data_IF_890089677320
#
_entry.id   IF_890089677320
#
_cell.length_a   1.000
_cell.length_b   1.000
_cell.length_c   1.000
_cell.angle_alpha   90.00
_cell.angle_beta   90.00
_cell.angle_gamma   90.00
#
_symmetry.space_group_name_H-M   'P 1'
#
loop_
_entity.id
_entity.type
_entity.pdbx_description
1 polymer ?
#
# COMPACT_ATOMS: atom_id res chain seq x y z
N UNK A 1 -93.60 -52.75 -6.60
CA UNK A 1 -92.99 -53.98 -7.08
C UNK A 1 -91.72 -54.51 -6.34
N UNK A 2 -91.56 -55.05 -5.70
CA UNK A 2 -90.87 -55.62 -4.82
C UNK A 2 -89.37 -55.69 -5.61
N UNK A 3 -88.30 -55.21 -4.98
CA UNK A 3 -87.22 -55.55 -6.08
C UNK A 3 -86.22 -56.79 -4.99
N UNK A 4 -86.11 -57.32 -6.28
CA UNK A 4 -85.40 -58.17 -5.93
C UNK A 4 -83.70 -58.44 -4.91
N UNK A 5 -83.87 -58.72 -3.69
CA UNK A 5 -82.47 -58.61 -2.90
C UNK A 5 -81.09 -58.72 -3.46
N UNK A 6 -81.01 -59.22 -4.27
CA UNK A 6 -79.72 -59.56 -5.83
C UNK A 6 -79.64 -57.90 -6.18
N UNK A 7 -80.27 -57.39 -6.86
CA UNK A 7 -80.47 -56.12 -7.44
C UNK A 7 -80.01 -54.99 -6.34
N UNK A 8 -80.48 -54.99 -4.95
CA UNK A 8 -80.07 -54.26 -3.95
C UNK A 8 -78.65 -54.26 -3.68
N UNK A 9 -78.50 -55.92 -3.43
CA UNK A 9 -76.96 -56.07 -2.93
C UNK A 9 -75.69 -55.65 -3.78
N UNK A 10 -76.14 -55.43 -5.20
CA UNK A 10 -75.76 -55.14 -6.16
C UNK A 10 -74.70 -53.58 -6.12
N UNK A 11 -75.82 -53.13 -5.66
CA UNK A 11 -75.54 -51.83 -4.89
C UNK A 11 -75.18 -51.07 -4.24
N UNK A 12 -75.46 -51.90 -3.28
CA UNK A 12 -74.46 -51.37 -1.59
C UNK A 12 -73.12 -50.88 -1.87
N UNK A 13 -72.00 -51.50 -3.06
CA UNK A 13 -70.70 -50.93 -2.91
C UNK A 13 -70.91 -49.11 -3.29
N UNK A 14 -71.79 -49.30 -4.61
CA UNK A 14 -71.96 -47.83 -5.04
C UNK A 14 -72.22 -46.96 -3.86
N UNK A 15 -73.81 -47.60 -3.27
CA UNK A 15 -74.59 -47.26 -2.08
C UNK A 15 -73.51 -46.74 -0.62
N UNK A 16 -72.54 -47.35 -0.64
CA UNK A 16 -71.73 -46.74 0.50
C UNK A 16 -71.00 -45.75 0.19
N UNK A 17 -70.18 -45.59 -0.82
CA UNK A 17 -69.54 -44.40 -1.73
C UNK A 17 -70.52 -43.76 -2.14
N UNK A 18 -71.95 -43.29 -1.89
CA UNK A 18 -72.72 -42.33 -1.70
C UNK A 18 -72.93 -41.86 -3.58
N UNK A 19 -72.22 -42.53 -4.63
CA UNK A 19 -72.32 -42.58 -5.64
C UNK A 19 -73.79 -43.27 -6.66
N UNK A 20 -74.92 -43.49 -6.09
CA UNK A 20 -76.09 -43.73 -6.47
C UNK A 20 -77.06 -42.37 -6.21
N UNK A 21 -77.80 -42.27 -7.05
CA UNK A 21 -78.85 -41.39 -7.47
C UNK A 21 -79.88 -41.38 -5.99
N UNK A 22 -80.81 -40.40 -6.26
CA UNK A 22 -81.52 -39.90 -5.46
C UNK A 22 -82.58 -41.01 -5.08
N UNK A 23 -83.40 -41.34 -6.42
CA UNK A 23 -84.38 -42.64 -6.56
C UNK A 23 -83.77 -43.65 -5.82
N UNK A 24 -82.61 -44.26 -6.48
CA UNK A 24 -81.83 -45.52 -6.02
C UNK A 24 -82.06 -45.62 -4.90
N UNK A 25 -81.98 -44.47 -3.57
CA UNK A 25 -81.43 -44.51 -2.36
C UNK A 25 -82.73 -44.67 -1.88
N UNK A 26 -83.85 -44.02 -2.10
CA UNK A 26 -85.04 -44.47 -1.92
C UNK A 26 -85.45 -45.38 -2.14
N UNK A 27 -85.41 -46.27 -2.32
CA UNK A 27 -85.84 -47.74 -3.20
C UNK A 27 -84.90 -48.77 -2.26
N UNK A 28 -83.35 -48.56 -2.33
CA UNK A 28 -82.94 -48.97 -1.49
C UNK A 28 -83.23 -48.86 0.38
N UNK A 29 -83.37 -48.41 0.94
CA UNK A 29 -83.93 -47.71 2.02
C UNK A 29 -85.44 -48.09 1.92
N UNK A 30 -86.20 -48.24 1.00
CA UNK A 30 -87.56 -48.75 1.44
C UNK A 30 -86.97 -50.36 1.48
N UNK A 31 -86.65 -51.02 0.34
CA UNK A 31 -86.02 -52.18 0.80
C UNK A 31 -85.77 -52.77 1.80
N UNK A 32 -84.26 -52.20 2.84
CA UNK A 32 -83.72 -52.35 3.73
C UNK A 32 -84.99 -52.17 5.32
N UNK A 33 -86.03 -51.63 4.84
CA UNK A 33 -87.23 -51.43 5.77
C UNK A 33 -87.54 -53.03 6.21
N UNK A 34 -87.93 -53.25 4.73
CA UNK A 34 -88.93 -54.93 5.21
C UNK A 34 -87.71 -56.01 5.47
N UNK A 35 -86.41 -56.37 4.64
CA UNK A 35 -85.48 -57.00 4.81
C UNK A 35 -84.51 -56.71 5.81
N UNK A 36 -84.39 -57.89 6.67
CA UNK A 36 -83.22 -58.08 7.50
C UNK A 36 -82.18 -58.37 7.18
N UNK A 37 -82.20 -59.52 6.67
CA UNK A 37 -81.05 -60.12 6.01
C UNK A 37 -79.90 -58.86 4.67
N UNK A 38 -80.65 -58.17 3.79
CA UNK A 38 -79.86 -57.07 3.22
C UNK A 38 -79.67 -55.88 4.29
N UNK A 39 -80.13 -56.04 5.16
CA UNK A 39 -79.73 -54.76 6.57
C UNK A 39 -78.16 -55.61 6.84
N UNK A 40 -78.47 -56.69 7.36
CA UNK A 40 -76.88 -57.69 8.28
C UNK A 40 -75.76 -57.60 6.82
N UNK A 41 -76.38 -57.63 5.50
CA UNK A 41 -74.82 -57.90 4.74
C UNK A 41 -74.63 -56.49 4.43
N UNK A 42 -75.14 -55.57 4.64
CA UNK A 42 -74.50 -53.96 4.19
C UNK A 42 -73.95 -53.49 5.40
N UNK A 43 -74.32 -54.22 7.11
CA UNK A 43 -73.69 -54.31 7.74
C UNK A 43 -72.12 -54.58 8.04
N UNK A 44 -72.34 -55.87 7.69
CA UNK A 44 -71.02 -56.61 7.92
C UNK A 44 -69.94 -55.95 6.54
N UNK A 45 -70.30 -55.56 4.86
CA UNK A 45 -69.63 -54.91 4.35
C UNK A 45 -69.00 -53.39 5.08
N UNK A 46 -69.64 -52.47 5.92
CA UNK A 46 -69.40 -51.45 6.34
C UNK A 46 -68.43 -51.40 7.37
N UNK A 47 -68.32 -52.84 8.52
CA UNK A 47 -67.56 -53.27 9.27
C UNK A 47 -65.94 -53.70 8.75
N UNK A 48 -66.03 -54.37 7.41
CA UNK A 48 -64.87 -54.95 6.94
C UNK A 48 -63.84 -53.45 6.42
N UNK A 49 -64.86 -52.60 6.08
CA UNK A 49 -63.87 -50.76 5.19
C UNK A 49 -63.70 -49.99 6.39
N UNK A 50 -64.33 -50.46 7.76
CA UNK A 50 -63.74 -49.49 8.83
C UNK A 50 -62.46 -50.33 9.79
N UNK A 51 -62.32 -51.92 9.42
CA UNK A 51 -60.92 -52.55 9.74
C UNK A 51 -59.75 -52.00 8.98
N UNK A 52 -60.06 -51.61 7.26
CA UNK A 52 -58.36 -51.42 6.96
C UNK A 52 -58.01 -50.01 7.22
N UNK A 53 -59.15 -49.00 7.70
CA UNK A 53 -58.54 -47.90 7.97
C UNK A 53 -57.85 -47.25 9.27
N UNK A 54 -57.21 -48.33 9.98
CA UNK A 54 -56.11 -48.27 11.29
C UNK A 54 -55.04 -47.61 10.71
N UNK A 55 -54.39 -46.57 11.21
CA UNK A 55 -53.24 -45.69 10.43
C UNK A 55 -51.78 -46.63 11.71
N UNK A 56 -51.02 -47.76 10.81
CA UNK A 56 -50.05 -48.51 11.02
C UNK A 56 -49.20 -47.33 12.20
N UNK A 57 -49.03 -47.86 13.17
CA UNK A 57 -48.52 -47.29 14.58
C UNK A 57 -47.04 -47.60 14.34
N UNK A 58 -46.23 -47.22 13.34
CA UNK A 58 -44.77 -47.56 13.04
C UNK A 58 -43.92 -46.67 14.22
N UNK A 59 -44.43 -46.22 14.96
CA UNK A 59 -43.70 -45.53 16.03
C UNK A 59 -41.82 -46.13 16.65
N UNK A 60 -42.28 -47.51 16.52
CA UNK A 60 -41.13 -48.41 17.40
C UNK A 60 -39.92 -48.88 16.68
N UNK A 61 -40.45 -49.01 15.21
CA UNK A 61 -39.17 -49.21 14.45
C UNK A 61 -38.27 -47.91 14.04
N UNK A 62 -38.66 -46.64 14.10
CA UNK A 62 -37.87 -45.33 14.49
C UNK A 62 -36.94 -44.63 15.40
N UNK A 63 -37.12 -45.81 16.96
CA UNK A 63 -36.42 -45.05 17.73
C UNK A 63 -34.97 -45.19 18.00
N UNK A 64 -34.29 -46.65 17.65
CA UNK A 64 -32.90 -46.78 17.43
C UNK A 64 -32.29 -45.83 16.77
N UNK A 65 -33.00 -45.69 15.51
CA UNK A 65 -32.39 -44.11 14.88
C UNK A 65 -32.30 -43.11 14.94
N UNK A 66 -33.39 -42.54 16.12
CA UNK A 66 -33.27 -41.20 16.75
C UNK A 66 -32.02 -41.35 17.94
N UNK A 67 -32.13 -42.42 18.40
CA UNK A 67 -30.82 -42.34 19.64
C UNK A 67 -29.35 -42.06 18.83
N UNK A 68 -29.21 -42.76 17.57
CA UNK A 68 -28.15 -42.62 17.06
C UNK A 68 -27.68 -41.58 16.18
N UNK A 69 -28.91 -41.19 15.75
CA UNK A 69 -28.40 -39.57 15.26
C UNK A 69 -28.70 -38.40 16.67
N UNK A 70 -29.00 -38.46 17.20
CA UNK A 70 -28.51 -37.81 18.73
C UNK A 70 -27.01 -37.99 18.71
N UNK A 71 -26.37 -39.29 19.27
CA UNK A 71 -25.16 -39.64 19.34
C UNK A 71 -24.59 -38.74 18.05
N UNK A 72 -24.36 -39.41 16.94
CA UNK A 72 -23.70 -38.78 15.98
C UNK A 72 -23.80 -37.14 15.50
N UNK A 73 -24.80 -36.31 15.68
CA UNK A 73 -25.50 -35.03 16.12
C UNK A 73 -24.42 -34.37 17.17
N UNK A 74 -24.38 -35.07 18.55
CA UNK A 74 -23.03 -33.99 19.32
C UNK A 74 -21.71 -34.68 18.77
N UNK A 75 -21.23 -35.90 18.44
CA UNK A 75 -20.39 -35.99 17.88
C UNK A 75 -19.47 -34.53 17.26
N UNK A 76 -20.61 -34.76 15.81
CA UNK A 76 -20.26 -33.58 15.23
C UNK A 76 -20.30 -32.26 15.37
N UNK A 77 -21.34 -31.92 16.30
CA UNK A 77 -20.93 -30.96 17.01
C UNK A 77 -20.44 -30.53 17.97
N UNK A 78 -19.56 -31.60 18.45
CA UNK A 78 -18.28 -31.07 19.33
C UNK A 78 -17.09 -30.99 18.39
N UNK A 79 -17.18 -32.04 17.59
CA UNK A 79 -16.06 -32.18 16.60
C UNK A 79 -15.84 -30.46 15.46
N UNK A 80 -16.80 -30.12 15.18
CA UNK A 80 -17.41 -28.76 14.72
C UNK A 80 -16.64 -27.50 15.57
N UNK A 81 -17.30 -27.80 17.11
CA UNK A 81 -17.24 -26.93 17.92
C UNK A 81 -15.52 -26.89 18.32
N UNK A 82 -14.91 -27.85 17.94
CA UNK A 82 -13.04 -28.00 18.48
C UNK A 82 -12.30 -27.19 16.82
N UNK A 83 -13.15 -27.33 16.22
CA UNK A 83 -12.51 -27.14 14.99
C UNK A 83 -12.66 -25.48 14.85
N UNK A 84 -13.93 -24.90 15.43
CA UNK A 84 -14.05 -23.54 15.47
C UNK A 84 -13.42 -22.53 16.10
N UNK A 85 -13.30 -23.73 17.63
CA UNK A 85 -11.97 -23.25 18.76
C UNK A 85 -10.87 -22.86 18.26
N UNK A 86 -10.08 -24.16 17.30
CA UNK A 86 -8.63 -24.15 16.99
C UNK A 86 -8.88 -23.21 16.16
N UNK A 87 -9.49 -22.18 15.15
CA UNK A 87 -10.08 -21.27 14.06
C UNK A 87 -9.36 -20.09 14.90
N UNK A 88 -10.00 -20.17 15.70
CA UNK A 88 -10.50 -18.77 16.75
C UNK A 88 -9.36 -18.85 17.54
N UNK A 89 -8.18 -19.20 18.03
CA UNK A 89 -7.10 -19.51 18.98
C UNK A 89 -5.93 -18.86 17.84
N UNK A 90 -5.60 -20.04 17.21
CA UNK A 90 -4.88 -19.71 14.99
C UNK A 90 -4.92 -17.88 14.82
N UNK A 91 -6.73 -17.83 14.38
CA UNK A 91 -6.54 -16.15 13.66
C UNK A 91 -6.29 -15.51 15.03
N UNK A 92 -7.38 -15.64 16.34
CA UNK A 92 -7.28 -14.33 16.86
C UNK A 92 -5.83 -14.50 17.80
N UNK A 93 -4.65 -15.43 18.08
CA UNK A 93 -3.71 -15.83 18.21
C UNK A 93 -2.47 -15.11 17.23
N UNK A 94 -2.80 -15.03 15.75
CA UNK A 94 -1.84 -14.65 14.57
C UNK A 94 -2.16 -12.99 14.81
N UNK A 95 -2.89 -13.08 14.99
CA UNK A 95 -3.94 -11.29 15.35
C UNK A 95 -3.02 -10.47 16.10
N UNK A 96 -3.26 -11.04 17.30
CA UNK A 96 -2.62 -10.54 18.55
C UNK A 96 -0.65 -10.71 17.96
N UNK A 97 -0.61 -11.55 17.67
CA UNK A 97 1.25 -12.05 17.59
C UNK A 97 1.38 -10.67 16.84
N UNK A 98 0.81 -10.43 15.47
CA UNK A 98 1.11 -9.79 14.39
C UNK A 98 1.20 -8.29 14.70
N UNK A 99 0.07 -7.97 15.11
CA UNK A 99 -0.60 -6.64 15.43
C UNK A 99 -0.15 -5.87 16.81
N UNK A 100 0.72 -6.51 17.86
CA UNK A 100 1.30 -6.31 18.60
C UNK A 100 2.55 -5.43 18.22
N UNK A 101 2.41 -4.17 18.40
CA UNK A 101 4.03 -3.67 18.16
C UNK A 101 4.65 -3.13 19.85
N UNK A 102 5.88 -2.32 19.80
CA UNK A 102 6.79 -2.45 20.83
C UNK A 102 7.39 -0.89 20.46
N UNK A 103 8.15 -0.10 21.17
CA UNK A 103 8.95 0.36 21.44
C UNK A 103 10.41 0.12 20.53
N UNK A 104 10.98 0.58 19.56
CA UNK A 104 12.32 -0.31 19.08
C UNK A 104 13.29 0.17 19.54
N UNK A 105 14.40 -1.11 20.23
CA UNK A 105 15.41 -0.79 21.07
C UNK A 105 16.61 0.16 19.72
N UNK A 106 17.78 0.85 19.74
CA UNK A 106 18.24 1.62 18.77
C UNK A 106 19.57 1.14 18.19
N UNK A 107 19.64 0.05 18.92
CA UNK A 107 20.62 -1.19 18.50
C UNK A 107 19.94 -2.13 17.26
N UNK A 108 18.85 -1.90 16.71
CA UNK A 108 18.26 -2.67 15.66
C UNK A 108 17.43 -1.93 14.73
N UNK A 109 18.03 -0.70 14.64
CA UNK A 109 17.71 0.62 14.00
C UNK A 109 18.86 1.43 13.27
N UNK A 110 18.98 1.25 11.78
CA UNK A 110 19.93 2.15 11.12
C UNK A 110 19.49 3.35 10.34
N UNK A 111 20.06 4.21 10.82
CA UNK A 111 19.15 5.47 10.71
C UNK A 111 20.43 6.35 9.59
N UNK A 112 19.88 6.32 8.50
CA UNK A 112 20.29 7.58 7.13
C UNK A 112 19.31 8.61 7.08
N UNK A 113 20.60 9.25 6.64
CA UNK A 113 19.79 10.96 6.18
C UNK A 113 20.16 10.98 5.10
N UNK A 114 19.31 11.44 4.57
CA UNK A 114 19.24 12.22 2.76
C UNK A 114 18.44 13.31 2.24
N UNK A 115 19.12 14.31 1.95
CA UNK A 115 18.96 15.29 1.74
C UNK A 115 18.99 15.80 0.25
N UNK A 116 17.98 16.50 -0.41
CA UNK A 116 17.74 16.85 -1.86
C UNK A 116 16.74 18.27 -2.23
N UNK A 117 17.29 18.99 -2.41
CA UNK A 117 16.20 19.66 -3.31
C UNK A 117 15.34 20.57 -1.93
N UNK A 118 15.77 20.97 -1.02
CA UNK A 118 14.71 21.31 0.59
C UNK A 118 14.38 20.34 1.08
N UNK A 119 14.48 19.27 0.59
CA UNK A 119 13.97 18.15 1.67
C UNK A 119 14.90 17.22 2.52
N UNK A 120 15.01 17.38 3.73
CA UNK A 120 15.44 16.11 4.60
C UNK A 120 14.74 15.07 5.11
N UNK A 121 15.30 14.03 4.88
CA UNK A 121 14.42 12.40 5.19
C UNK A 121 15.74 11.89 5.78
N UNK A 122 14.78 11.34 6.94
CA UNK A 122 14.95 10.41 8.06
C UNK A 122 15.13 9.05 7.89
N UNK A 123 15.53 8.12 7.34
CA UNK A 123 14.81 7.01 7.21
C UNK A 123 15.41 5.87 8.35
N UNK A 124 14.86 5.33 8.29
CA UNK A 124 14.83 4.12 10.15
C UNK A 124 14.64 2.94 9.06
N UNK A 125 15.97 2.20 9.18
CA UNK A 125 15.65 0.50 8.47
C UNK A 125 15.81 -0.31 9.71
N UNK A 126 15.13 -1.90 9.65
CA UNK A 126 15.29 -2.61 10.74
C UNK A 126 16.45 -3.33 10.34
N UNK A 127 17.30 -3.47 11.59
CA UNK A 127 18.55 -4.64 10.99
C UNK A 127 17.98 -6.22 11.14
N UNK A 128 16.70 -6.22 11.75
CA UNK A 128 16.05 -7.69 12.17
C UNK A 128 15.15 -7.93 10.92
N UNK A 129 15.71 -9.35 10.82
CA UNK A 129 14.76 -9.78 9.65
C UNK A 129 13.13 -10.21 10.44
N UNK A 130 12.14 -9.86 9.39
CA UNK A 130 10.43 -9.95 9.56
C UNK A 130 10.54 -8.88 10.83
N UNK A 131 11.28 -7.62 10.77
CA UNK A 131 10.43 -6.57 10.97
C UNK A 131 10.11 -5.83 10.95
N UNK A 132 9.13 -4.49 11.00
CA UNK A 132 9.12 -3.06 10.25
C UNK A 132 8.90 -2.59 10.98
N UNK A 133 9.63 -1.43 11.09
CA UNK A 133 9.80 0.28 11.90
C UNK A 133 8.33 0.81 11.28
N UNK A 134 7.95 1.57 12.51
CA UNK A 134 6.68 2.73 11.94
C UNK A 134 7.24 4.17 12.97
N UNK A 135 7.29 5.32 12.42
CA UNK A 135 7.47 6.37 13.38
C UNK A 135 6.32 7.36 13.51
N UNK A 136 6.16 6.77 15.14
CA UNK A 136 4.84 7.91 15.72
C UNK A 136 5.53 9.04 15.75
N UNK A 137 4.45 10.16 15.30
CA UNK A 137 4.14 11.77 15.72
C UNK A 137 3.71 11.52 17.42
N UNK A 138 4.74 12.17 18.10
CA UNK A 138 4.21 12.06 19.46
C UNK A 138 4.08 14.09 20.03
N UNK A 139 4.40 14.79 20.96
CA UNK A 139 4.02 15.72 21.11
C UNK A 139 5.33 17.04 20.71
N UNK A 140 5.12 18.13 19.91
CA UNK A 140 6.01 18.75 19.40
C UNK A 140 6.88 18.19 18.07
N UNK A 141 8.03 18.03 17.97
CA UNK A 141 9.09 17.70 17.30
C UNK A 141 9.52 16.71 17.99
N UNK A 142 8.59 15.50 18.06
CA UNK A 142 9.46 14.34 19.03
C UNK A 142 8.61 13.32 17.76
N UNK A 143 9.54 12.50 17.84
CA UNK A 143 9.17 10.89 17.13
C UNK A 143 9.15 9.92 18.37
N UNK A 144 8.47 8.42 17.80
CA UNK A 144 9.20 7.76 18.54
C UNK A 144 8.88 6.32 17.05
N UNK A 145 10.07 6.09 17.70
CA UNK A 145 10.50 4.72 16.37
C UNK A 145 10.14 3.44 17.19
N UNK A 146 8.96 2.50 16.14
CA UNK A 146 7.86 1.57 16.99
C UNK A 146 8.25 0.15 15.96
N UNK A 147 8.64 -0.94 16.54
CA UNK A 147 8.81 -1.55 15.91
C UNK A 147 7.51 -2.90 16.21
N UNK A 148 7.15 -3.49 14.68
CA UNK A 148 6.52 -4.56 14.65
C UNK A 148 6.79 -5.42 14.05
N UNK A 149 5.98 -6.84 13.95
CA UNK A 149 6.29 -8.06 13.14
C UNK A 149 5.31 -8.20 11.78
N UNK A 150 6.68 -8.35 11.16
CA UNK A 150 5.50 -8.69 9.29
C UNK A 150 5.27 -9.70 8.72
N UNK A 151 3.73 -9.55 8.71
CA UNK A 151 3.12 -10.99 8.81
C UNK A 151 3.26 -12.03 7.42
N UNK A 152 3.64 -13.18 8.04
CA UNK A 152 3.32 -13.95 6.78
C UNK A 152 2.69 -14.28 5.93
N UNK A 153 2.76 -14.07 4.11
CA UNK A 153 1.98 -14.01 3.24
C UNK A 153 1.36 -12.46 3.15
N UNK A 154 2.02 -11.15 3.77
CA UNK A 154 2.13 -10.27 3.38
C UNK A 154 2.88 -9.48 2.11
N UNK A 155 2.14 -8.95 1.20
CA UNK A 155 3.24 -8.71 -0.47
C UNK A 155 4.52 -7.72 0.40
N UNK A 156 5.18 -8.11 -0.33
CA UNK A 156 6.43 -6.92 0.25
C UNK A 156 5.89 -5.53 0.17
N UNK A 157 6.14 -5.07 1.76
CA UNK A 157 5.90 -3.39 1.41
C UNK A 157 6.87 -3.17 3.07
N UNK A 158 7.68 -2.11 2.46
CA UNK A 158 8.41 -1.69 2.59
C UNK A 158 8.52 -1.34 4.66
N UNK A 159 9.81 -2.02 4.76
CA UNK A 159 9.59 -2.12 6.23
C UNK A 159 9.94 -1.34 7.18
N UNK A 160 10.81 -0.02 6.46
CA UNK A 160 11.29 1.35 6.90
C UNK A 160 10.52 2.16 7.23
N UNK A 161 10.71 2.80 8.55
CA UNK A 161 9.51 3.63 8.72
C UNK A 161 10.63 5.04 8.10
N UNK A 162 9.82 5.98 7.32
CA UNK A 162 10.20 7.70 7.54
C UNK A 162 10.36 8.69 8.20
N UNK A 163 10.60 10.01 8.66
CA UNK A 163 10.27 11.31 8.59
C UNK A 163 11.01 12.12 8.00
N UNK A 164 10.42 12.77 7.17
CA UNK A 164 10.96 13.43 5.84
C UNK A 164 10.11 15.16 6.64
N UNK A 165 11.01 16.44 6.13
CA UNK A 165 10.67 17.58 5.98
C UNK A 165 10.94 18.75 4.91
N UNK A 166 10.36 19.42 4.18
CA UNK A 166 10.69 19.78 3.69
C UNK A 166 10.96 21.49 4.12
N UNK A 167 12.13 22.14 3.86
CA UNK A 167 12.31 23.07 3.51
C UNK A 167 12.37 24.18 3.21
N UNK A 168 11.54 25.79 2.95
CA UNK A 168 11.56 26.81 2.36
C UNK A 168 12.58 27.61 2.16
N UNK A 169 12.91 28.13 3.74
CA UNK A 169 14.82 28.98 4.04
C UNK A 169 14.74 28.28 5.41
N UNK A 170 16.06 28.42 5.79
CA UNK A 170 16.01 27.68 7.19
C UNK A 170 15.99 27.59 8.05
N UNK A 171 14.88 28.79 8.28
CA UNK A 171 13.92 28.97 9.73
C UNK A 171 12.33 28.37 9.39
N UNK A 172 12.07 28.06 8.21
CA UNK A 172 10.68 27.50 7.36
C UNK A 172 10.37 26.17 6.92
N UNK A 173 9.22 25.16 7.36
CA UNK A 173 9.48 24.56 6.79
C UNK A 173 7.84 24.45 6.38
N UNK A 174 7.74 23.84 5.39
CA UNK A 174 6.28 23.42 4.75
C UNK A 174 5.16 23.04 5.17
N UNK A 175 4.38 23.26 5.76
CA UNK A 175 2.86 22.09 6.55
C UNK A 175 2.60 21.30 5.38
N UNK A 176 2.03 19.95 6.19
CA UNK A 176 0.98 18.73 5.15
C UNK A 176 0.13 19.60 4.70
N UNK A 177 -0.27 21.14 5.24
CA UNK A 177 -1.45 21.78 4.76
C UNK A 177 -1.27 22.56 3.53
N UNK A 178 0.01 22.63 2.93
CA UNK A 178 0.55 24.05 2.05
C UNK A 178 0.63 25.07 2.81
N UNK A 179 0.86 25.06 3.90
CA UNK A 179 1.03 26.37 4.79
C UNK A 179 2.37 26.01 5.30
N UNK A 180 3.04 27.74 5.55
CA UNK A 180 4.44 27.44 5.78
C UNK A 180 4.31 27.87 7.57
N UNK A 181 5.16 26.70 8.22
CA UNK A 181 5.28 27.04 9.49
C UNK A 181 7.08 27.48 9.40
N UNK A 182 7.18 28.79 10.84
CA UNK A 182 8.51 28.97 11.05
C UNK A 182 8.86 28.11 12.36
N UNK A 183 10.34 27.51 11.85
CA UNK A 183 10.97 26.91 12.85
C UNK A 183 12.23 27.77 13.70
N UNK A 184 10.84 28.07 14.83
CA UNK A 184 11.92 29.08 15.25
C UNK A 184 13.35 28.70 16.52
N UNK A 185 13.67 29.54 17.01
CA UNK A 185 15.51 29.21 16.90
C UNK A 185 16.06 27.97 17.46
N UNK A 186 15.38 27.05 17.83
CA UNK A 186 15.94 25.83 18.31
C UNK A 186 15.06 25.00 18.63
N UNK A 187 14.41 24.10 17.05
CA UNK A 187 13.77 23.13 17.21
C UNK A 187 14.51 22.02 16.64
N UNK A 188 15.19 21.23 17.76
CA UNK A 188 15.87 19.64 17.27
C UNK A 188 14.13 18.75 17.27
N UNK A 189 14.48 17.73 16.60
CA UNK A 189 13.94 16.44 15.91
C UNK A 189 14.14 15.17 17.15
N UNK A 190 13.32 15.24 17.98
CA UNK A 190 13.77 14.23 19.13
C UNK A 190 13.50 13.06 18.66
N UNK A 191 14.10 11.92 18.41
CA UNK A 191 13.96 10.47 18.07
C UNK A 191 14.02 9.86 19.58
N UNK A 192 12.51 8.89 19.70
CA UNK A 192 12.58 8.12 21.43
C UNK A 192 12.52 6.34 20.35
N UNK A 193 13.77 6.06 21.33
CA UNK A 193 13.80 4.15 21.28
C UNK A 193 13.79 3.96 22.34
N UNK A 194 13.75 2.70 22.66
CA UNK A 194 12.89 2.23 24.13
C UNK A 194 14.52 2.34 24.90
N UNK A 195 15.27 2.24 25.13
CA UNK A 195 16.94 2.26 25.32
C UNK A 195 17.57 3.87 25.43
N UNK A 196 17.13 4.75 24.19
CA UNK A 196 17.95 6.00 24.42
C UNK A 196 16.77 7.06 24.02
N UNK A 197 17.27 8.27 23.42
CA UNK A 197 16.68 9.54 22.76
C UNK A 197 17.72 10.15 22.00
N UNK A 198 17.54 10.01 20.71
CA UNK A 198 18.30 10.91 19.78
C UNK A 198 18.03 11.87 19.53
N UNK A 199 19.25 12.87 19.29
CA UNK A 199 18.37 14.39 18.84
C UNK A 199 19.18 14.88 17.70
N UNK A 200 18.08 15.26 16.66
CA UNK A 200 18.90 15.87 15.24
C UNK A 200 18.59 17.93 15.11
N UNK A 201 19.32 18.41 15.07
CA UNK A 201 19.35 19.23 14.21
C UNK A 201 18.71 19.77 13.52
N UNK A 202 17.25 20.45 13.56
CA UNK A 202 16.71 20.80 12.12
C UNK A 202 17.32 22.29 11.82
N UNK A 203 18.48 22.97 12.15
CA UNK A 203 19.03 24.05 11.72
C UNK A 203 19.94 23.24 11.09
N UNK A 204 20.74 22.58 11.07
CA UNK A 204 21.53 21.85 10.43
C UNK A 204 21.05 20.69 8.83
N UNK A 205 20.04 20.07 9.84
CA UNK A 205 19.70 19.38 8.06
C UNK A 205 18.77 20.34 7.23
N UNK A 206 18.63 22.03 7.63
CA UNK A 206 17.97 22.90 7.48
C UNK A 206 18.97 23.11 5.95
N UNK A 207 20.01 23.69 6.64
CA UNK A 207 21.45 24.18 5.98
C UNK A 207 21.61 22.83 4.84
N UNK A 208 21.74 21.66 5.22
CA UNK A 208 22.37 20.68 4.18
C UNK A 208 21.19 20.37 2.92
N UNK A 209 19.86 20.57 3.42
CA UNK A 209 18.51 20.16 2.80
C UNK A 209 18.75 21.16 1.59
N UNK A 210 18.80 22.50 1.63
CA UNK A 210 19.09 24.41 1.42
C UNK A 210 20.22 24.40 0.53
N UNK A 211 21.08 23.69 0.87
CA UNK A 211 22.89 23.34 0.03
C UNK A 211 22.28 21.77 -0.76
N UNK A 212 21.92 22.23 -2.17
CA UNK A 212 21.60 21.69 -2.96
C UNK A 212 22.42 20.60 -3.04
N UNK A 213 22.52 19.50 -3.73
CA UNK A 213 24.20 18.76 -3.98
C UNK A 213 24.78 19.24 -4.81
N UNK A 214 25.89 18.77 -4.98
CA UNK A 214 26.79 18.75 -6.78
C UNK A 214 26.04 17.97 -7.00
N UNK A 215 26.12 18.11 -8.46
CA UNK A 215 25.89 17.06 -10.02
C UNK A 215 26.72 16.21 -10.16
N UNK A 216 26.42 14.69 -10.38
CA UNK A 216 27.23 13.93 -10.21
C UNK A 216 27.68 13.97 -11.70
N UNK A 217 28.99 13.62 -12.25
CA UNK A 217 29.57 14.29 -13.86
C UNK A 217 28.98 13.39 -14.78
N UNK A 218 28.47 12.03 -14.54
CA UNK A 218 27.60 11.64 -15.66
C UNK A 218 26.00 11.60 -15.99
N UNK A 219 25.55 13.13 -14.96
CA UNK A 219 24.03 13.31 -15.11
C UNK A 219 24.15 15.12 -16.00
N UNK A 220 25.29 14.82 -16.44
CA UNK A 220 25.49 16.43 -16.95
C UNK A 220 26.39 16.35 -18.39
N UNK A 221 25.96 16.81 -19.25
CA UNK A 221 26.02 17.68 -20.51
C UNK A 221 27.33 18.83 -20.31
N UNK A 222 28.68 18.32 -20.66
CA UNK A 222 29.15 20.18 -20.46
C UNK A 222 29.28 20.70 -22.07
N UNK A 223 28.93 21.69 -22.48
CA UNK A 223 29.26 22.23 -23.79
C UNK A 223 30.43 23.71 -23.47
N UNK A 224 30.62 23.99 -25.04
CA UNK A 224 31.38 25.12 -25.00
C UNK A 224 31.31 26.02 -26.08
N UNK A 225 31.23 27.39 -25.79
CA UNK A 225 31.71 27.80 -27.29
C UNK A 225 32.42 29.15 -26.86
N UNK A 226 33.40 29.51 -28.33
CA UNK A 226 34.04 30.44 -28.26
C UNK A 226 33.44 31.35 -28.98
N UNK A 227 33.41 32.86 -28.70
CA UNK A 227 33.22 33.64 -29.42
C UNK A 227 34.36 34.68 -30.17
N UNK A 228 33.92 35.33 -31.28
CA UNK A 228 35.03 36.35 -31.79
C UNK A 228 35.75 37.25 -31.20
N UNK A 229 35.43 37.91 -30.16
CA UNK A 229 35.76 38.48 -29.07
C UNK A 229 36.77 37.80 -27.72
N UNK A 230 37.04 36.77 -27.91
CA UNK A 230 37.99 35.66 -27.23
C UNK A 230 37.26 35.24 -25.70
N UNK A 231 35.86 35.64 -25.91
CA UNK A 231 34.89 35.20 -25.02
C UNK A 231 34.86 33.74 -24.77
N UNK A 232 34.85 32.71 -23.65
CA UNK A 232 34.53 31.12 -23.91
C UNK A 232 33.55 31.20 -22.90
N UNK A 233 32.50 30.35 -23.19
CA UNK A 233 31.13 30.09 -22.53
C UNK A 233 31.37 28.58 -22.27
N UNK A 234 31.49 28.24 -21.13
CA UNK A 234 30.96 26.37 -20.89
C UNK A 234 29.52 26.46 -20.52
N UNK A 235 28.70 25.69 -20.89
CA UNK A 235 27.20 25.02 -21.13
C UNK A 235 27.16 23.69 -19.78
N UNK A 236 26.79 23.76 -18.96
CA UNK A 236 26.48 22.70 -17.90
C UNK A 236 24.75 22.20 -18.78
N UNK A 237 24.49 21.25 -18.60
CA UNK A 237 23.08 21.11 -19.05
C UNK A 237 22.84 19.79 -18.37
N UNK A 238 22.01 19.48 -17.66
CA UNK A 238 21.54 18.33 -17.41
C UNK A 238 20.57 17.00 -18.04
N UNK A 239 21.00 15.72 -18.30
CA UNK A 239 20.44 14.67 -18.64
C UNK A 239 19.27 13.92 -17.97
N UNK A 240 19.04 14.66 -16.60
CA UNK A 240 17.92 14.59 -15.98
C UNK A 240 16.59 15.31 -15.88
N UNK A 241 15.47 14.80 -16.10
CA UNK A 241 14.31 16.06 -16.00
C UNK A 241 13.70 16.27 -15.18
N UNK A 242 13.34 17.25 -14.92
CA UNK A 242 13.09 18.55 -13.84
C UNK A 242 14.68 18.88 -12.54
N UNK A 243 15.47 18.65 -13.31
CA UNK A 243 16.73 19.34 -12.50
C UNK A 243 17.49 20.82 -13.34
N UNK A 244 17.98 21.61 -12.62
CA UNK A 244 18.36 22.86 -12.85
C UNK A 244 19.67 22.27 -12.71
N UNK A 245 21.02 23.07 -13.28
CA UNK A 245 22.44 23.25 -12.94
C UNK A 245 22.66 25.24 -13.10
N UNK A 246 22.88 25.03 -11.71
CA UNK A 246 23.91 26.44 -11.09
C UNK A 246 25.78 26.30 -11.22
N UNK A 247 26.32 27.05 -12.03
CA UNK A 247 27.50 26.43 -11.86
C UNK A 247 27.89 27.74 -10.56
N UNK A 248 28.48 27.63 -9.52
CA UNK A 248 28.75 28.52 -8.39
C UNK A 248 30.22 28.86 -8.16
N UNK A 249 30.90 29.86 -8.21
CA UNK A 249 32.09 30.16 -8.38
C UNK A 249 32.71 30.08 -6.53
N UNK A 250 33.47 29.21 -6.31
CA UNK A 250 34.07 28.30 -5.30
C UNK A 250 35.61 29.29 -4.98
N UNK A 251 35.83 30.62 -5.90
CA UNK A 251 37.15 31.03 -6.14
C UNK A 251 38.77 29.99 -5.98
N UNK A 252 39.58 30.77 -6.58
CA UNK A 252 41.02 30.24 -7.02
C UNK A 252 40.98 29.45 -8.46
N UNK A 253 39.69 29.78 -9.56
CA UNK A 253 39.64 29.40 -10.69
C UNK A 253 38.60 28.37 -10.29
N UNK A 254 37.73 27.89 -9.55
CA UNK A 254 36.87 26.50 -9.03
C UNK A 254 35.85 26.92 -9.39
N UNK A 255 35.15 26.23 -10.24
CA UNK A 255 33.53 26.26 -10.23
C UNK A 255 32.91 25.08 -9.73
N UNK A 256 31.88 25.01 -8.77
CA UNK A 256 31.08 23.64 -8.39
C UNK A 256 29.86 24.01 -9.11
N UNK A 257 29.46 22.56 -9.73
CA UNK A 257 28.18 22.47 -10.26
C UNK A 257 26.93 21.68 -9.76
N UNK A 258 26.27 22.72 -8.89
CA UNK A 258 24.90 22.07 -8.36
C UNK A 258 23.74 21.59 -9.08
N UNK A 259 22.92 20.95 -8.20
CA UNK A 259 21.63 20.44 -8.47
C UNK A 259 20.83 21.33 -8.08
N UNK A 260 19.57 21.62 -8.37
CA UNK A 260 18.56 22.32 -8.29
C UNK A 260 17.09 21.94 -8.85
N UNK A 261 16.28 21.95 -7.65
CA UNK A 261 14.75 21.05 -8.05
C UNK A 261 13.60 22.15 -7.68
N UNK A 262 14.05 23.03 -8.18
CA UNK A 262 12.54 24.19 -8.30
C UNK A 262 11.41 23.87 -9.32
N UNK A 263 10.21 24.36 -9.30
CA UNK A 263 9.02 23.99 -10.02
C UNK A 263 8.83 26.07 -9.96
N UNK A 264 9.05 26.74 -9.47
CA UNK A 264 9.09 28.34 -9.10
C UNK A 264 9.55 29.18 -10.03
N UNK A 265 10.89 28.82 -10.27
CA UNK A 265 11.15 29.89 -11.11
C UNK A 265 10.76 29.78 -12.82
N UNK A 266 9.85 30.75 -13.06
CA UNK A 266 9.25 30.56 -14.47
C UNK A 266 10.47 30.91 -15.16
N UNK A 267 11.10 30.23 -16.13
CA UNK A 267 11.64 30.78 -17.32
C UNK A 267 13.58 30.94 -16.71
N UNK A 268 14.29 29.82 -16.46
CA UNK A 268 15.77 29.75 -16.40
C UNK A 268 16.09 28.76 -17.33
N UNK A 269 17.15 29.10 -18.25
CA UNK A 269 17.71 28.13 -18.57
C UNK A 269 18.23 27.12 -17.98
N UNK A 270 17.47 25.52 -18.72
CA UNK A 270 17.71 24.68 -18.00
C UNK A 270 19.30 24.14 -17.36
N UNK A 271 20.32 24.81 -18.22
CA UNK A 271 21.59 24.73 -17.98
C UNK A 271 22.63 26.14 -17.05
N UNK A 272 23.54 25.36 -16.54
CA UNK A 272 24.19 26.37 -15.59
C UNK A 272 25.32 26.76 -17.07
N UNK A 273 25.84 28.46 -16.99
CA UNK A 273 26.72 28.60 -17.96
C UNK A 273 28.06 29.59 -17.14
N UNK A 274 28.68 29.21 -17.20
CA UNK A 274 30.20 29.88 -17.11
C UNK A 274 30.77 30.58 -17.81
N UNK A 275 31.52 32.04 -18.04
CA UNK A 275 31.67 32.50 -18.84
C UNK A 275 33.20 33.19 -18.87
N UNK A 276 33.87 32.80 -19.15
CA UNK A 276 35.77 33.70 -19.06
C UNK A 276 36.24 34.63 -20.15
N UNK A 277 35.95 35.68 -20.18
CA UNK A 277 36.64 36.96 -20.52
C UNK A 277 37.88 36.68 -21.33
N UNK A 278 38.93 36.32 -22.21
CA UNK A 278 40.17 36.32 -22.57
C UNK A 278 40.27 37.45 -23.37
N UNK A 279 40.97 38.43 -22.75
CA UNK A 279 42.02 39.74 -23.52
C UNK A 279 42.96 39.22 -24.76
N UNK A 280 43.57 37.94 -24.22
CA UNK A 280 44.62 37.28 -25.59
C UNK A 280 44.73 35.83 -24.81
N UNK A 281 45.77 35.15 -25.09
CA UNK A 281 46.63 33.73 -25.41
C UNK A 281 46.80 33.44 -23.44
N UNK A 282 47.25 34.56 -22.70
CA UNK A 282 47.68 34.79 -21.46
C UNK A 282 47.42 35.57 -20.86
N UNK A 283 46.10 36.00 -20.97
CA UNK A 283 45.23 37.30 -20.08
C UNK A 283 43.90 37.05 -19.81
N UNK A 284 43.38 36.46 -19.02
CA UNK A 284 42.04 36.89 -18.66
C UNK A 284 41.21 38.33 -18.03
N UNK A 285 39.95 38.38 -18.19
CA UNK A 285 39.06 39.60 -17.43
C UNK A 285 38.42 38.57 -16.56
N UNK A 286 38.48 39.02 -15.22
CA UNK A 286 37.43 38.94 -13.91
C UNK A 286 36.60 39.71 -13.96
N UNK A 287 35.70 39.01 -12.98
CA UNK A 287 33.99 39.59 -12.91
C UNK A 287 33.83 41.06 -12.31
N UNK A 288 35.33 41.69 -11.56
CA UNK A 288 35.36 42.35 -11.21
C UNK A 288 35.91 43.69 -12.08
N UNK A 289 36.08 43.34 -13.74
CA UNK A 289 37.03 43.87 -14.26
C UNK A 289 38.48 43.78 -14.21
N UNK A 290 39.28 43.66 -13.58
CA UNK A 290 40.54 43.22 -13.47
C UNK A 290 41.04 42.40 -14.73
N UNK A 291 42.21 42.88 -14.78
CA UNK A 291 42.92 41.94 -15.78
C UNK A 291 44.39 40.99 -14.94
N UNK A 292 43.57 39.40 -15.16
CA UNK A 292 44.81 39.06 -14.30
C UNK A 292 45.87 38.14 -16.11
N UNK A 293 47.02 38.02 -15.40
CA UNK A 293 48.11 37.12 -16.26
C UNK A 293 48.14 35.83 -16.08
N UNK A 294 47.60 34.97 -16.52
CA UNK A 294 47.41 33.14 -17.10
C UNK A 294 49.31 32.94 -17.09
N UNK A 295 49.84 31.86 -15.86
CA UNK A 295 50.63 30.73 -15.97
C UNK A 295 49.95 29.71 -16.91
N UNK A 296 51.11 28.82 -16.86
CA UNK A 296 51.32 27.55 -18.27
C UNK A 296 50.73 26.34 -16.91
N UNK A 297 50.86 26.52 -15.99
CA UNK A 297 50.10 25.82 -14.39
C UNK A 297 48.34 26.25 -14.51
N UNK A 298 48.05 27.52 -14.50
CA UNK A 298 46.52 27.74 -14.37
C UNK A 298 45.78 26.92 -15.23
N UNK A 299 44.67 26.74 -14.25
CA UNK A 299 43.94 25.49 -14.66
C UNK A 299 42.26 25.95 -14.35
N UNK A 300 41.47 26.42 -14.83
CA UNK A 300 39.95 25.87 -14.50
C UNK A 300 39.62 24.61 -13.77
N UNK A 301 39.37 24.58 -12.61
CA UNK A 301 38.89 23.09 -11.88
C UNK A 301 37.22 23.50 -11.53
N UNK A 302 36.60 22.17 -12.17
CA UNK A 302 35.20 21.65 -12.31
C UNK A 302 34.83 20.65 -11.38
N UNK A 303 34.26 20.80 -10.25
CA UNK A 303 34.13 20.10 -9.61
C UNK A 303 32.93 19.83 -9.24
N UNK A 304 32.18 17.99 -9.33
CA UNK A 304 31.25 17.64 -9.57
C UNK A 304 31.06 16.54 -8.13
N UNK A 305 30.19 15.62 -7.88
CA UNK A 305 30.10 15.19 -6.59
C UNK A 305 31.31 13.72 -6.79
N UNK A 306 31.03 13.24 -7.68
CA UNK A 306 31.97 12.28 -7.98
C UNK A 306 33.70 12.35 -8.23
N UNK A 307 34.23 13.23 -9.06
CA UNK A 307 35.09 13.47 -9.50
C UNK A 307 35.52 15.11 -9.45
N UNK A 308 36.78 15.68 -9.96
CA UNK A 308 36.75 16.88 -10.46
C UNK A 308 37.97 16.74 -11.50
N UNK A 309 37.27 17.77 -12.44
CA UNK A 309 37.52 17.73 -13.88
C UNK A 309 38.63 19.51 -13.95
N UNK A 310 39.63 18.93 -14.66
CA UNK A 310 40.66 20.24 -14.78
C UNK A 310 40.85 20.55 -16.28
N UNK A 311 40.92 21.95 -16.38
CA UNK A 311 41.18 22.27 -17.56
C UNK A 311 41.80 23.55 -18.19
N UNK A 312 43.32 23.27 -18.84
CA UNK A 312 43.97 24.49 -18.64
C UNK A 312 43.72 26.03 -19.26
N UNK A 313 43.71 26.97 -19.38
CA UNK A 313 43.26 27.88 -19.78
C UNK A 313 43.78 27.93 -21.16
N UNK A 314 45.26 27.46 -21.77
CA UNK A 314 45.60 27.43 -22.71
C UNK A 314 44.51 26.37 -23.54
N UNK A 315 43.88 25.16 -23.23
CA UNK A 315 43.25 24.49 -24.16
C UNK A 315 41.34 25.18 -23.95
N UNK A 316 41.19 25.94 -22.84
CA UNK A 316 40.13 26.96 -23.90
C UNK A 316 40.31 27.59 -23.97
N UNK A 317 41.44 28.47 -24.26
CA UNK A 317 41.81 29.69 -25.41
C UNK A 317 41.72 28.78 -26.80
N UNK A 318 42.51 28.01 -27.08
CA UNK A 318 42.31 27.16 -28.09
C UNK A 318 41.67 26.03 -28.64
N UNK A 319 40.68 25.59 -27.76
CA UNK A 319 39.24 24.72 -27.73
C UNK A 319 39.64 23.88 -28.04
N UNK A 320 40.53 23.07 -27.33
CA UNK A 320 40.95 21.76 -26.95
C UNK A 320 40.22 21.41 -25.87
N UNK A 321 39.05 20.91 -26.03
CA UNK A 321 38.50 20.32 -24.81
C UNK A 321 37.86 18.34 -24.83
N UNK A 322 37.71 18.14 -23.66
CA UNK A 322 37.68 16.96 -23.41
C UNK A 322 36.33 16.89 -23.76
N UNK A 323 35.87 15.58 -24.78
CA UNK A 323 34.89 15.33 -25.67
C UNK A 323 34.62 15.18 -27.27
N UNK A 324 35.83 16.36 -27.69
CA UNK A 324 35.74 16.45 -28.87
C UNK A 324 36.41 15.63 -29.43
N UNK A 325 35.95 14.01 -29.47
CA UNK A 325 36.37 12.95 -30.47
C UNK A 325 35.00 13.17 -31.52
N UNK A 326 35.80 13.73 -32.74
CA UNK A 326 34.91 13.78 -33.72
C UNK A 326 34.25 12.42 -34.13
N UNK A 327 33.26 12.30 -33.84
CA UNK A 327 32.47 10.87 -34.63
C UNK A 327 32.63 11.53 -36.20
N UNK A 328 33.81 11.16 -36.62
CA UNK A 328 34.31 10.56 -38.29
C UNK A 328 33.51 9.45 -38.88
#
# INVERSE_FOLDING_TARGET
MKMKCEIIRDLFPSYIDGLTSRESNELIEEHLEECGECREYLDEMKEDIAGENQPVKNKKAVQPFRKLRQKTRRKILLAAGGAVLICVLIFGGGLLYYGRTWTADSEDVKMTVETWGGIASIRFSPEKKNSRLYAEAGEGNTITIVEGRQAPFTKASDPNAYWSCTFVDEDTVMGINGQNIDLGQDQVLTIQYKDRTETVSLEDLAREALENPPAQSDEVEMTWAKDDNGTVTLGFFPEILGVYLRAEDAGEDRILIRQYYDSQEEMAQKGAFYTINFIDEDTVRLSDGTERELSQDDVLTIEYEDKTEKISFRDLWEGNLPGDAQED
#
